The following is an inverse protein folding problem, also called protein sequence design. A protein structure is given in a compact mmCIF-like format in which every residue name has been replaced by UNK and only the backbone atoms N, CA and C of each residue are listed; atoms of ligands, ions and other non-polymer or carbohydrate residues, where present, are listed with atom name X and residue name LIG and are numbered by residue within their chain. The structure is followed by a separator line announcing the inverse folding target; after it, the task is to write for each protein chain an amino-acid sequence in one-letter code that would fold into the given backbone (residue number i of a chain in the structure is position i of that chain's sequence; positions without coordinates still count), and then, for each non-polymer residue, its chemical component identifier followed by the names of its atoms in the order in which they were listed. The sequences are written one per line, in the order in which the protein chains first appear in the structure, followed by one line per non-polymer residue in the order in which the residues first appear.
data_IF_527696124971
#
_entry.id   IF_527696124971
#
_cell.length_a   1.000
_cell.length_b   1.000
_cell.length_c   1.000
_cell.angle_alpha   90.00
_cell.angle_beta   90.00
_cell.angle_gamma   90.00
#
_symmetry.space_group_name_H-M   'P 1'
#
loop_
_entity.id
_entity.type
_entity.pdbx_description
1 polymer ?
#
# COMPACT_ATOMS: atom_id res chain seq x y z
N UNK A 1 31.04 -26.24 51.48
CA UNK A 1 29.44 -25.23 51.50
C UNK A 1 29.37 -25.47 50.34
N UNK A 2 27.94 -25.48 49.49
CA UNK A 2 27.66 -24.79 48.32
C UNK A 2 26.87 -25.86 47.25
N UNK A 3 26.63 -26.79 47.27
CA UNK A 3 26.24 -27.87 46.04
C UNK A 3 24.95 -27.29 46.04
N UNK A 4 24.06 -26.89 47.05
CA UNK A 4 22.79 -25.70 46.83
C UNK A 4 23.07 -24.86 46.45
N UNK A 5 24.01 -23.85 46.92
CA UNK A 5 24.30 -22.73 46.03
C UNK A 5 25.04 -22.35 44.70
N UNK A 6 25.77 -23.37 44.55
CA UNK A 6 25.90 -23.41 43.30
C UNK A 6 24.81 -24.20 42.15
N UNK A 7 23.92 -25.27 42.83
CA UNK A 7 22.53 -25.39 42.19
C UNK A 7 21.86 -23.87 41.82
N UNK A 8 21.71 -23.71 43.17
CA UNK A 8 20.69 -22.26 42.72
C UNK A 8 21.33 -21.10 41.81
N UNK A 9 22.80 -20.98 41.30
CA UNK A 9 23.68 -20.10 40.75
C UNK A 9 23.01 -20.73 39.27
N UNK A 10 23.24 -21.84 39.11
CA UNK A 10 23.07 -22.77 37.73
C UNK A 10 21.41 -22.32 37.17
N UNK A 11 20.36 -22.23 38.18
CA UNK A 11 18.99 -22.17 38.35
C UNK A 11 18.68 -20.61 37.94
N UNK A 12 19.19 -19.61 37.98
CA UNK A 12 19.04 -18.24 38.02
C UNK A 12 20.12 -18.03 36.68
N UNK A 13 20.97 -18.49 36.42
CA UNK A 13 21.67 -18.23 34.89
C UNK A 13 20.88 -18.91 33.81
N UNK A 14 19.89 -20.08 33.99
CA UNK A 14 19.12 -20.80 33.36
C UNK A 14 17.76 -19.85 32.97
N UNK A 15 17.24 -19.08 33.91
CA UNK A 15 16.21 -18.46 34.00
C UNK A 15 16.66 -17.23 32.93
N UNK A 16 17.91 -16.45 33.24
CA UNK A 16 18.21 -15.11 32.84
C UNK A 16 18.55 -15.65 31.10
N UNK A 17 19.22 -17.11 30.79
CA UNK A 17 19.25 -17.78 29.19
C UNK A 17 17.87 -17.90 28.59
N UNK A 18 16.47 -17.93 29.66
CA UNK A 18 15.15 -18.31 28.67
C UNK A 18 14.69 -16.92 28.88
N UNK A 19 15.25 -15.36 29.71
CA UNK A 19 14.62 -14.36 29.03
C UNK A 19 15.31 -13.89 28.03
N UNK A 20 16.64 -14.17 27.83
CA UNK A 20 16.97 -13.68 26.60
C UNK A 20 16.77 -13.93 25.44
N UNK A 21 16.05 -15.42 25.36
CA UNK A 21 15.96 -16.12 24.26
C UNK A 21 14.25 -15.69 23.80
N UNK A 22 13.34 -15.15 25.19
CA UNK A 22 12.23 -14.46 25.09
C UNK A 22 12.69 -13.73 24.17
N UNK A 23 13.24 -12.56 24.68
CA UNK A 23 14.10 -11.16 24.22
C UNK A 23 14.21 -10.98 22.49
N UNK A 24 15.09 -12.45 22.49
CA UNK A 24 15.43 -12.83 20.80
C UNK A 24 14.29 -12.54 20.09
N UNK A 25 13.41 -13.53 20.42
CA UNK A 25 12.19 -13.81 19.89
C UNK A 25 10.96 -12.58 19.59
N UNK A 26 10.76 -12.14 20.77
CA UNK A 26 9.96 -10.87 20.63
C UNK A 26 10.90 -9.86 19.60
N UNK A 27 12.37 -9.21 19.45
CA UNK A 27 12.76 -8.58 18.42
C UNK A 27 12.48 -9.38 17.22
N UNK A 28 12.54 -10.35 16.80
CA UNK A 28 12.36 -11.24 15.52
C UNK A 28 10.50 -11.03 14.81
N UNK A 29 9.91 -11.05 15.86
CA UNK A 29 8.55 -11.24 15.45
C UNK A 29 8.48 -9.56 15.28
N UNK A 30 8.72 -8.37 16.03
CA UNK A 30 9.04 -7.03 15.85
C UNK A 30 9.49 -6.47 14.44
N UNK A 31 10.71 -7.79 13.98
CA UNK A 31 11.05 -7.23 12.57
C UNK A 31 10.07 -8.21 11.59
N UNK A 32 9.54 -8.62 11.53
CA UNK A 32 8.46 -9.07 11.05
C UNK A 32 7.19 -8.48 10.68
N UNK A 33 6.93 -7.39 11.92
CA UNK A 33 5.82 -6.77 11.58
C UNK A 33 6.58 -5.45 10.77
N UNK A 34 7.33 -5.16 10.48
CA UNK A 34 8.14 -4.21 9.97
C UNK A 34 8.20 -4.24 8.81
N UNK A 35 8.58 -5.95 8.41
CA UNK A 35 8.44 -6.09 6.87
C UNK A 35 7.12 -6.02 6.71
N UNK A 36 5.97 -6.59 7.54
CA UNK A 36 4.36 -6.37 6.62
C UNK A 36 3.85 -4.79 6.94
N UNK A 37 4.77 -4.04 7.48
CA UNK A 37 4.27 -2.76 6.89
C UNK A 37 5.33 -2.15 6.11
N UNK A 38 6.27 -2.56 5.52
CA UNK A 38 6.86 -1.86 4.40
C UNK A 38 5.94 -2.67 3.44
N UNK A 39 4.96 -3.86 3.19
CA UNK A 39 4.93 -4.21 2.10
C UNK A 39 3.68 -3.30 1.70
N UNK A 40 2.31 -3.03 3.01
CA UNK A 40 1.45 -2.16 3.04
C UNK A 40 1.35 -1.31 2.65
N UNK A 41 2.75 -0.09 2.58
CA UNK A 41 3.22 0.91 2.06
C UNK A 41 3.66 0.50 0.68
N UNK A 42 3.88 -0.47 0.14
CA UNK A 42 4.23 -0.80 -1.29
C UNK A 42 2.76 -0.42 -2.10
N UNK A 43 1.99 -1.40 -1.38
CA UNK A 43 0.82 -1.53 -2.02
C UNK A 43 -0.22 -0.60 -2.39
N UNK A 44 -0.05 0.22 -0.99
CA UNK A 44 -0.67 2.12 -1.25
C UNK A 44 -0.24 3.47 -2.54
N UNK A 45 1.28 2.88 -2.36
CA UNK A 45 1.81 3.76 -3.69
C UNK A 45 1.75 3.01 -4.87
N UNK A 46 1.41 1.76 -4.80
CA UNK A 46 1.39 0.75 -6.22
C UNK A 46 -0.46 1.55 -6.47
N UNK A 47 -1.20 1.56 -5.66
CA UNK A 47 -2.57 1.47 -6.17
C UNK A 47 -2.85 3.67 -6.15
N UNK A 48 -1.81 4.51 -5.65
CA UNK A 48 -1.96 5.94 -6.19
C UNK A 48 -1.68 5.60 -6.79
N UNK A 49 -0.23 5.32 -7.85
CA UNK A 49 0.62 5.40 -8.62
C UNK A 49 -0.31 4.47 -10.25
N UNK A 50 -1.36 3.76 -9.53
CA UNK A 50 -2.08 2.98 -10.75
C UNK A 50 -3.33 3.17 -10.78
N UNK A 51 -3.70 4.25 -9.93
CA UNK A 51 -5.17 5.09 -10.54
C UNK A 51 -5.29 5.58 -11.85
N UNK A 52 -6.56 5.85 -12.16
CA UNK A 52 -6.96 5.96 -13.38
C UNK A 52 -7.91 7.15 -13.51
N UNK A 53 -8.02 8.35 -14.33
CA UNK A 53 -9.45 9.34 -14.28
C UNK A 53 -9.25 9.28 -15.88
N UNK A 54 -10.75 9.81 -16.12
CA UNK A 54 -11.27 9.96 -17.22
C UNK A 54 -11.07 11.35 -17.23
N UNK A 55 -10.32 11.60 -18.82
CA UNK A 55 -10.15 13.73 -18.81
C UNK A 55 -10.45 13.45 -20.18
N UNK A 56 -10.74 14.79 -20.32
CA UNK A 56 -11.62 15.34 -21.69
C UNK A 56 -10.27 15.90 -22.58
N UNK A 57 -9.57 15.24 -23.96
CA UNK A 57 -9.06 15.96 -24.36
C UNK A 57 -9.22 16.67 -25.41
N UNK A 58 -8.79 17.98 -25.29
CA UNK A 58 -8.96 19.10 -26.58
C UNK A 58 -7.83 19.06 -27.27
N UNK A 59 -8.29 18.65 -28.97
CA UNK A 59 -7.22 18.48 -29.84
C UNK A 59 -6.50 19.64 -29.82
N UNK A 60 -5.01 19.31 -29.96
CA UNK A 60 -4.18 20.54 -30.30
C UNK A 60 -4.36 21.34 -31.48
N UNK A 61 -4.47 22.63 -31.26
CA UNK A 61 -5.22 23.89 -32.45
C UNK A 61 -3.71 24.05 -33.27
N UNK A 62 -2.47 23.55 -33.01
CA UNK A 62 -1.48 23.73 -33.95
C UNK A 62 -1.07 22.28 -34.13
N UNK A 63 -0.41 22.45 -35.63
CA UNK A 63 0.16 21.39 -36.22
C UNK A 63 1.45 20.55 -35.01
N UNK A 64 1.93 21.32 -33.72
CA UNK A 64 2.94 20.65 -33.11
C UNK A 64 2.49 21.01 -31.62
N UNK A 65 0.93 21.20 -31.31
CA UNK A 65 0.79 21.63 -30.27
C UNK A 65 0.47 20.21 -29.12
N UNK A 66 0.82 20.64 -27.75
CA UNK A 66 0.51 19.62 -26.84
C UNK A 66 -1.07 19.73 -26.63
N UNK A 67 -1.48 18.13 -26.91
CA UNK A 67 -3.08 18.05 -26.58
C UNK A 67 -3.33 19.04 -24.66
N UNK A 68 -4.22 19.15 -24.58
CA UNK A 68 -4.93 19.73 -23.54
C UNK A 68 -5.80 18.71 -22.91
N UNK A 69 -5.16 18.23 -21.54
CA UNK A 69 -5.87 17.44 -20.82
C UNK A 69 -6.67 18.11 -19.88
N UNK A 70 -7.96 17.96 -20.09
CA UNK A 70 -9.09 19.21 -19.03
C UNK A 70 -9.52 18.06 -17.91
N UNK A 71 -10.21 18.35 -17.04
CA UNK A 71 -11.13 17.42 -16.18
C UNK A 71 -12.06 17.01 -16.73
N UNK A 72 -12.77 16.28 -16.33
CA UNK A 72 -13.99 15.70 -16.63
C UNK A 72 -15.33 16.49 -16.16
N UNK A 73 -15.53 17.55 -16.56
CA UNK A 73 -16.46 18.55 -16.55
C UNK A 73 -17.75 18.74 -18.00
N UNK A 74 -19.04 18.68 -17.61
CA UNK A 74 -19.82 19.00 -18.61
C UNK A 74 -19.59 19.97 -19.50
N UNK A 75 -19.01 21.01 -18.92
CA UNK A 75 -18.52 22.11 -19.87
C UNK A 75 -17.68 22.03 -20.73
N UNK A 76 -16.26 20.90 -20.42
CA UNK A 76 -15.50 20.28 -20.97
C UNK A 76 -16.02 19.61 -22.03
N UNK A 77 -16.83 18.92 -21.97
CA UNK A 77 -17.63 18.05 -22.54
C UNK A 77 -18.24 18.59 -23.98
N UNK A 78 -18.75 19.77 -23.56
CA UNK A 78 -19.71 20.24 -24.47
C UNK A 78 -18.61 21.18 -25.34
N UNK A 79 -17.41 21.48 -24.88
CA UNK A 79 -16.61 22.19 -25.72
C UNK A 79 -15.80 21.20 -27.09
N UNK A 80 -16.30 19.86 -26.91
CA UNK A 80 -15.81 18.35 -27.81
C UNK A 80 -17.01 18.04 -28.38
N UNK A 81 -18.48 18.83 -28.50
CA UNK A 81 -19.68 18.20 -28.80
C UNK A 81 -19.91 17.16 -28.33
N UNK A 82 -19.51 16.84 -26.59
CA UNK A 82 -20.07 15.67 -26.50
C UNK A 82 -21.04 16.10 -25.31
N UNK A 83 -21.54 15.21 -25.07
CA UNK A 83 -22.86 15.04 -24.19
C UNK A 83 -23.23 14.06 -23.15
N UNK A 84 -23.80 14.39 -22.12
CA UNK A 84 -23.79 12.90 -21.06
C UNK A 84 -24.95 12.90 -20.96
N UNK A 85 -25.76 11.33 -21.22
CA UNK A 85 -26.89 11.06 -21.17
C UNK A 85 -26.98 9.78 -20.15
N UNK A 86 -28.01 9.92 -19.59
CA UNK A 86 -28.36 9.38 -18.59
C UNK A 86 -29.22 7.80 -18.88
N UNK A 87 -28.84 6.65 -18.53
CA UNK A 87 -29.34 5.49 -18.92
C UNK A 87 -30.84 5.49 -18.30
N UNK A 88 -31.37 6.17 -17.09
CA UNK A 88 -32.46 5.52 -16.89
C UNK A 88 -33.85 6.45 -17.49
N UNK A 89 -33.22 8.08 -18.13
CA UNK A 89 -33.96 8.88 -18.26
C UNK A 89 -34.15 8.91 -20.32
N UNK A 90 -32.81 8.23 -20.52
CA UNK A 90 -32.75 8.84 -21.98
C UNK A 90 -32.28 10.69 -22.04
N UNK A 91 -32.12 11.51 -21.13
CA UNK A 91 -31.88 12.41 -21.30
C UNK A 91 -30.53 12.82 -20.89
N UNK A 92 -30.34 14.31 -21.70
CA UNK A 92 -29.20 14.60 -21.43
C UNK A 92 -29.11 15.37 -20.48
N UNK A 93 -28.03 15.17 -19.69
CA UNK A 93 -27.46 15.48 -18.25
C UNK A 93 -27.09 17.19 -18.76
N UNK A 94 -27.72 17.95 -17.97
CA UNK A 94 -27.49 19.76 -18.59
C UNK A 94 -26.71 19.93 -16.74
N UNK A 95 -26.79 19.13 -15.79
CA UNK A 95 -26.46 19.66 -14.42
C UNK A 95 -24.96 19.53 -14.72
N UNK A 96 -24.62 20.70 -15.03
CA UNK A 96 -22.65 21.16 -14.43
C UNK A 96 -22.57 21.28 -13.22
N UNK A 97 -23.31 21.03 -12.00
CA UNK A 97 -22.61 21.20 -11.05
C UNK A 97 -22.21 19.72 -10.76
N UNK A 98 -22.79 18.68 -11.06
CA UNK A 98 -21.98 17.58 -11.19
C UNK A 98 -20.27 17.37 -10.85
N UNK A 99 -20.03 16.63 -9.92
CA UNK A 99 -18.88 16.31 -9.53
C UNK A 99 -18.25 15.83 -10.73
N UNK A 100 -16.65 15.38 -11.33
CA UNK A 100 -16.12 14.76 -12.30
C UNK A 100 -16.41 13.02 -11.63
N UNK A 101 -16.36 13.10 -10.10
CA UNK A 101 -15.94 11.09 -9.81
C UNK A 101 -17.40 11.10 -10.08
N UNK A 102 -18.95 11.77 -9.98
CA UNK A 102 -19.84 11.35 -10.21
C UNK A 102 -19.78 10.82 -11.33
N UNK A 103 -19.51 11.79 -12.78
CA UNK A 103 -19.47 11.45 -14.27
C UNK A 103 -18.42 10.36 -14.59
N UNK A 104 -17.49 10.51 -13.73
CA UNK A 104 -16.42 9.38 -13.91
C UNK A 104 -16.99 7.99 -13.85
N UNK A 105 -17.82 7.93 -12.18
CA UNK A 105 -18.36 6.75 -11.50
C UNK A 105 -19.50 6.25 -12.70
N UNK A 106 -20.83 7.51 -12.95
CA UNK A 106 -21.57 6.84 -14.16
C UNK A 106 -20.75 6.32 -15.49
N UNK A 107 -19.92 6.82 -15.35
CA UNK A 107 -19.89 6.13 -17.27
C UNK A 107 -19.22 5.02 -16.95
N UNK A 108 -18.20 4.60 -15.89
CA UNK A 108 -17.68 3.42 -15.49
C UNK A 108 -18.81 2.37 -15.27
N UNK A 109 -19.62 2.81 -14.41
CA UNK A 109 -21.12 1.83 -14.06
C UNK A 109 -22.14 1.65 -14.82
N UNK A 110 -21.85 2.09 -16.03
CA UNK A 110 -23.56 2.71 -16.90
C UNK A 110 -24.51 3.38 -16.28
N UNK A 111 -24.43 4.20 -15.17
CA UNK A 111 -25.69 5.08 -15.35
C UNK A 111 -25.47 6.18 -16.65
N UNK A 112 -24.18 6.37 -16.96
CA UNK A 112 -24.31 7.73 -18.04
C UNK A 112 -23.86 7.24 -18.84
N UNK A 113 -24.01 7.45 -19.87
CA UNK A 113 -23.60 6.93 -21.69
C UNK A 113 -22.95 7.92 -22.54
N UNK A 114 -22.10 8.24 -23.21
CA UNK A 114 -21.18 9.43 -23.87
C UNK A 114 -22.36 9.48 -25.35
N UNK A 115 -22.72 10.87 -25.71
CA UNK A 115 -23.24 10.57 -27.33
C UNK A 115 -22.77 11.86 -28.01
N UNK A 116 -22.60 12.30 -29.23
CA UNK A 116 -21.71 13.29 -29.43
C UNK A 116 -23.59 13.77 -30.20
N UNK A 117 -22.93 15.08 -30.24
CA UNK A 117 -24.64 16.38 -30.09
C UNK A 117 -24.41 17.10 -29.34
N UNK A 118 -25.66 18.31 -29.39
CA UNK A 118 -26.02 19.54 -28.36
C UNK A 118 -26.87 19.10 -27.32
N UNK A 119 -27.92 19.14 -28.00
CA UNK A 119 -29.57 19.02 -27.44
C UNK A 119 -30.37 17.94 -27.77
N UNK A 120 -30.91 16.71 -27.00
CA UNK A 120 -31.40 15.96 -27.05
C UNK A 120 -31.58 14.73 -26.83
N UNK A 121 -33.08 13.66 -26.54
CA UNK A 121 -32.52 12.09 -26.44
C UNK A 121 -32.05 11.37 -27.41
N UNK A 122 -31.04 10.50 -26.83
CA UNK A 122 -30.27 9.72 -28.45
C UNK A 122 -30.87 8.09 -28.53
N UNK A 123 -30.44 8.10 -29.42
CA UNK A 123 -31.24 6.88 -30.48
C UNK A 123 -30.22 5.82 -30.24
N UNK A 124 -30.52 4.52 -30.33
CA UNK A 124 -29.61 3.72 -30.34
C UNK A 124 -29.49 2.64 -32.25
N UNK A 125 -30.05 3.36 -32.80
CA UNK A 125 -30.95 2.97 -34.34
C UNK A 125 -30.68 3.78 -35.16
N UNK A 126 -29.47 3.57 -35.94
CA UNK A 126 -28.93 4.42 -37.40
C UNK A 126 -30.44 4.64 -38.67
N UNK A 127 -31.89 4.07 -38.13
CA UNK A 127 -32.94 4.10 -39.37
C UNK A 127 -33.77 4.20 -38.13
N UNK A 128 -34.42 6.05 -37.72
CA UNK A 128 -35.57 6.50 -38.06
C UNK A 128 -35.96 7.78 -37.94
N UNK A 129 -36.81 8.30 -38.83
CA UNK A 129 -37.49 9.72 -38.49
C UNK A 129 -36.71 10.65 -37.77
N UNK A 130 -35.96 11.92 -38.02
CA UNK A 130 -36.38 13.01 -37.63
C UNK A 130 -37.03 13.74 -36.04
N UNK A 131 -35.98 13.21 -35.67
CA UNK A 131 -36.06 14.30 -34.20
C UNK A 131 -34.87 14.12 -33.11
N UNK A 132 -34.53 12.87 -33.05
CA UNK A 132 -33.18 12.91 -31.88
C UNK A 132 -31.97 13.07 -32.74
N UNK A 133 -30.96 14.11 -31.89
CA UNK A 133 -30.05 14.68 -31.93
C UNK A 133 -28.62 14.26 -31.98
N UNK A 134 -28.86 13.05 -31.30
CA UNK A 134 -27.49 12.85 -30.11
C UNK A 134 -27.26 10.90 -30.81
N UNK A 135 -26.07 10.98 -31.29
CA UNK A 135 -25.30 10.22 -31.63
C UNK A 135 -24.59 9.40 -30.28
N UNK A 136 -25.17 7.70 -30.20
CA UNK A 136 -24.24 7.29 -28.90
C UNK A 136 -22.31 6.79 -29.04
N UNK A 137 -21.49 7.68 -28.98
CA UNK A 137 -20.22 6.92 -28.97
C UNK A 137 -19.85 6.24 -27.61
N UNK A 138 -18.99 5.47 -27.54
CA UNK A 138 -18.69 4.71 -26.41
C UNK A 138 -17.28 5.28 -25.86
N UNK A 139 -16.86 5.58 -24.86
CA UNK A 139 -16.07 6.73 -23.93
C UNK A 139 -14.68 5.65 -23.74
N UNK A 140 -14.36 4.73 -24.17
CA UNK A 140 -13.37 3.54 -24.11
C UNK A 140 -12.80 3.86 -25.35
N UNK A 141 -13.44 4.19 -26.68
CA UNK A 141 -12.76 4.33 -27.88
C UNK A 141 -12.55 5.58 -28.17
N UNK A 142 -13.34 6.93 -27.37
CA UNK A 142 -13.51 8.12 -27.97
C UNK A 142 -12.12 8.61 -28.31
N UNK A 143 -12.16 9.92 -28.90
CA UNK A 143 -11.07 10.30 -29.05
C UNK A 143 -10.75 11.64 -28.41
N UNK A 144 -12.01 12.05 -27.66
CA UNK A 144 -12.02 13.41 -26.52
C UNK A 144 -12.36 13.06 -25.60
N UNK A 145 -12.30 11.64 -24.65
CA UNK A 145 -12.96 11.51 -24.25
C UNK A 145 -11.93 10.09 -23.69
N UNK A 146 -10.68 9.99 -22.53
CA UNK A 146 -10.21 8.96 -22.66
C UNK A 146 -9.43 8.48 -21.07
N UNK A 147 -9.19 7.40 -20.81
CA UNK A 147 -8.60 6.69 -19.48
C UNK A 147 -7.03 7.39 -19.17
N UNK A 148 -6.78 8.30 -18.38
CA UNK A 148 -5.19 8.78 -18.18
C UNK A 148 -4.93 8.44 -16.81
N UNK A 149 -3.91 8.58 -16.40
CA UNK A 149 -3.03 8.34 -15.10
C UNK A 149 -3.49 9.11 -14.32
N UNK A 150 -3.91 9.10 -13.39
CA UNK A 150 -3.69 10.50 -12.62
C UNK A 150 -2.86 10.24 -11.46
N UNK A 151 -1.58 11.64 -12.04
CA UNK A 151 -0.47 11.88 -11.61
C UNK A 151 0.07 12.48 -10.50
N UNK A 152 -1.11 13.77 -9.90
CA UNK A 152 -1.50 14.54 -9.27
C UNK A 152 -0.97 14.12 -7.61
N UNK A 153 -1.05 12.96 -7.36
CA UNK A 153 -0.82 12.28 -6.33
C UNK A 153 0.30 11.44 -6.34
N UNK A 154 0.84 11.49 -7.33
CA UNK A 154 1.84 10.62 -7.57
C UNK A 154 3.43 10.90 -6.90
N UNK A 155 3.68 11.96 -6.92
CA UNK A 155 4.68 13.13 -6.40
C UNK A 155 4.48 12.75 -4.57
N UNK A 156 3.22 13.03 -3.93
CA UNK A 156 3.12 12.82 -2.73
C UNK A 156 3.36 11.64 -1.85
N UNK A 157 2.75 10.43 -3.03
CA UNK A 157 2.65 9.13 -2.27
C UNK A 157 3.83 8.44 -2.66
N UNK A 158 4.84 9.05 -3.71
CA UNK A 158 6.38 8.73 -3.82
C UNK A 158 7.45 9.37 -2.33
N UNK A 159 7.02 10.68 -2.06
CA UNK A 159 7.90 11.58 -0.80
C UNK A 159 7.39 10.44 0.39
N UNK A 160 5.97 10.36 0.77
CA UNK A 160 5.34 9.32 1.81
C UNK A 160 6.15 8.18 1.78
N UNK A 161 5.79 7.39 0.86
CA UNK A 161 6.45 5.78 0.80
C UNK A 161 8.23 5.99 1.58
N UNK A 162 8.75 7.28 0.65
CA UNK A 162 10.48 7.25 0.81
C UNK A 162 10.75 7.27 2.43
N UNK A 163 9.82 8.55 3.04
CA UNK A 163 10.20 9.15 4.05
C UNK A 163 9.49 8.01 4.96
N UNK A 164 8.82 6.99 4.97
CA UNK A 164 8.23 5.81 5.47
C UNK A 164 9.35 4.85 5.57
N UNK A 165 9.76 4.60 4.56
CA UNK A 165 10.58 3.64 3.89
C UNK A 165 11.81 3.47 4.61
N UNK A 166 12.17 4.79 4.79
CA UNK A 166 14.00 5.34 5.87
C UNK A 166 13.81 5.16 6.82
N UNK A 167 12.02 5.52 7.83
CA UNK A 167 12.04 5.30 9.25
C UNK A 167 11.76 3.85 9.68
N UNK A 168 11.48 3.05 8.44
CA UNK A 168 11.51 1.51 8.98
C UNK A 168 12.62 1.09 8.76
N UNK A 169 13.46 1.32 8.18
CA UNK A 169 14.78 0.84 7.52
C UNK A 169 15.67 1.24 8.73
N UNK A 170 15.36 2.22 9.31
CA UNK A 170 16.54 2.52 10.74
C UNK A 170 16.05 1.90 12.00
N UNK A 171 14.66 1.49 12.12
CA UNK A 171 13.91 0.96 12.75
C UNK A 171 14.55 -0.55 13.08
N UNK A 172 14.28 -0.63 11.84
CA UNK A 172 14.90 -2.48 11.28
C UNK A 172 16.06 -2.91 11.46
N UNK A 173 17.58 -1.50 11.61
CA UNK A 173 18.73 -1.54 11.95
C UNK A 173 18.77 -1.34 13.52
N UNK A 174 18.06 -1.09 14.28
CA UNK A 174 18.11 -0.58 15.43
C UNK A 174 17.19 -1.64 16.14
N UNK A 175 16.38 -2.74 15.95
CA UNK A 175 16.20 -3.93 16.02
C UNK A 175 17.26 -5.26 15.80
N UNK A 176 18.07 -5.35 14.48
CA UNK A 176 19.33 -5.52 14.17
C UNK A 176 20.37 -5.89 15.45
N UNK A 177 20.58 -4.49 15.73
CA UNK A 177 21.93 -4.22 16.82
C UNK A 177 21.34 -4.64 17.86
N UNK A 178 19.99 -4.61 18.43
CA UNK A 178 19.10 -5.26 19.54
C UNK A 178 19.30 -6.60 19.77
N UNK A 179 19.40 -7.23 18.49
CA UNK A 179 19.00 -8.82 18.46
C UNK A 179 20.73 -9.39 18.64
N UNK A 180 21.52 -8.65 17.68
CA UNK A 180 23.23 -8.61 17.96
C UNK A 180 23.58 -9.09 19.72
N UNK A 181 23.08 -7.83 19.99
CA UNK A 181 23.47 -7.66 21.62
C UNK A 181 23.00 -9.26 22.39
N UNK A 182 21.69 -9.08 22.70
CA UNK A 182 20.84 -10.55 23.13
C UNK A 182 21.60 -11.81 23.13
N UNK A 183 21.79 -12.04 21.64
CA UNK A 183 22.88 -13.21 21.28
C UNK A 183 24.22 -13.16 21.77
N UNK A 184 24.81 -12.29 22.03
CA UNK A 184 25.97 -12.15 22.75
C UNK A 184 26.30 -12.34 23.94
N UNK A 185 25.06 -11.56 24.84
CA UNK A 185 24.85 -11.77 25.92
C UNK A 185 24.05 -13.66 26.22
N UNK A 186 23.50 -13.84 25.20
CA UNK A 186 23.15 -15.13 25.65
C UNK A 186 24.21 -16.21 25.61
N UNK A 187 25.29 -16.12 24.60
CA UNK A 187 26.44 -16.82 24.58
C UNK A 187 27.43 -16.85 25.52
N UNK A 188 27.22 -15.46 26.20
CA UNK A 188 28.26 -15.27 27.89
C UNK A 188 27.58 -15.77 28.67
N UNK A 189 26.40 -15.92 29.09
CA UNK A 189 25.60 -16.57 30.04
C UNK A 189 25.38 -18.45 30.07
N UNK A 190 25.59 -18.40 28.30
CA UNK A 190 25.37 -20.10 28.20
C UNK A 190 27.33 -20.42 28.59
N UNK A 191 27.89 -20.05 28.27
CA UNK A 191 29.68 -20.32 29.03
C UNK A 191 29.68 -20.00 30.23
N UNK A 192 28.77 -18.99 31.00
CA UNK A 192 29.10 -19.27 32.69
C UNK A 192 28.06 -20.92 32.82
N UNK A 193 26.46 -21.01 32.52
CA UNK A 193 27.12 -22.10 32.76
C UNK A 193 27.28 -23.59 32.53
N UNK A 194 27.92 -23.13 31.50
CA UNK A 194 28.59 -24.34 31.43
C UNK A 194 30.09 -25.07 32.27
N UNK A 195 30.08 -23.36 32.54
CA UNK A 195 31.58 -23.42 33.65
C UNK A 195 31.10 -23.76 35.11
N UNK A 196 30.05 -23.32 35.85
CA UNK A 196 29.32 -23.63 36.92
C UNK A 196 29.09 -25.05 36.72
N UNK A 197 28.02 -25.69 35.73
CA UNK A 197 27.93 -27.16 35.57
C UNK A 197 29.41 -27.81 35.69
N UNK A 198 30.41 -27.69 35.13
CA UNK A 198 31.77 -28.02 35.12
C UNK A 198 32.25 -28.55 36.89
N UNK A 199 31.87 -27.02 37.71
CA UNK A 199 32.37 -27.09 38.90
C UNK A 199 31.86 -27.93 39.97
N UNK A 200 30.65 -28.15 39.60
CA UNK A 200 29.77 -29.09 40.45
C UNK A 200 30.06 -30.17 40.37
N UNK A 201 30.36 -30.59 39.10
CA UNK A 201 30.55 -31.59 38.52
C UNK A 201 32.27 -32.26 38.98
N UNK A 202 33.22 -31.58 39.22
CA UNK A 202 34.32 -31.54 40.38
C UNK A 202 34.14 -31.42 41.50
N UNK A 203 33.46 -30.41 42.20
CA UNK A 203 32.68 -30.84 43.45
C UNK A 203 31.89 -32.21 44.03
N UNK A 204 31.28 -32.41 43.11
CA UNK A 204 30.65 -33.91 43.05
C UNK A 204 31.82 -35.16 42.95
N UNK A 205 32.43 -35.08 42.15
CA UNK A 205 34.20 -35.67 42.11
C UNK A 205 34.52 -35.72 43.83
N UNK A 206 34.62 -35.19 43.64
CA UNK A 206 36.40 -34.36 44.97
C UNK A 206 35.18 -34.83 46.34
N UNK A 207 33.98 -34.76 46.55
CA UNK A 207 33.36 -35.43 47.29
C UNK A 207 33.20 -36.82 47.41
N UNK A 208 32.55 -38.00 45.93
CA UNK A 208 32.71 -39.12 46.15
C UNK A 208 33.99 -39.85 46.37
N UNK A 209 35.22 -39.09 45.72
CA UNK A 209 36.66 -39.05 46.35
C UNK A 209 37.38 -39.00 48.13
N UNK A 210 36.58 -38.31 48.64
CA UNK A 210 36.77 -38.40 50.66
C UNK A 210 36.46 -39.34 50.56
N UNK A 211 34.85 -40.03 50.49
CA UNK A 211 34.23 -41.29 50.81
C UNK A 211 34.77 -42.67 50.65
N UNK A 212 35.54 -42.70 49.55
CA UNK A 212 35.90 -44.05 49.46
C UNK A 212 37.95 -43.77 49.75
#
# INVERSE_FOLDING_TARGET
MGLAASQACLDLLTLRKSDLEYQIMQIADRRLQLTKDMEVLAEEKARKVGNKVIKVIKPATERNGEEQKLSLSIDALSEQNRVLIETATGEVVTNKNLSEMDIENGLRNGTYRLAEGSDGKATQDETSDKEDKNKYVDWRTDTAVRDEYYTDDDEEATAIYDAETAKIKSKDQEFDMEQKTAETQQKSVTNEIDGVKKNIEKSIEMGFKLFA
#
